data_IF_981196618243
#
_entry.id   IF_981196618243
#
_cell.length_a   1.000
_cell.length_b   1.000
_cell.length_c   1.000
_cell.angle_alpha   90.00
_cell.angle_beta   90.00
_cell.angle_gamma   90.00
#
_symmetry.space_group_name_H-M   'P 1'
#
loop_
_entity.id
_entity.type
_entity.pdbx_description
1 polymer ?
#
# COMPACT_ATOMS: atom_id res chain seq x y z
N UNK A 1 14.52 -14.80 -30.75
CA UNK A 1 13.86 -15.04 -29.91
C UNK A 1 13.93 -13.33 -29.59
N UNK A 2 12.33 -12.98 -29.58
CA UNK A 2 11.79 -11.76 -29.17
C UNK A 2 11.88 -11.38 -27.96
N UNK A 3 12.96 -10.96 -27.06
CA UNK A 3 13.50 -10.59 -25.53
C UNK A 3 12.31 -9.36 -25.79
N UNK A 4 11.18 -9.91 -25.16
CA UNK A 4 10.19 -8.67 -24.70
C UNK A 4 10.77 -8.06 -23.25
N UNK A 5 11.32 -7.22 -23.89
CA UNK A 5 11.83 -6.20 -22.32
C UNK A 5 10.08 -5.95 -22.13
N UNK A 6 10.32 -6.79 -20.46
CA UNK A 6 8.82 -6.53 -20.15
C UNK A 6 9.59 -5.18 -19.05
N UNK A 7 8.72 -4.11 -19.61
CA UNK A 7 8.51 -2.94 -18.86
C UNK A 7 7.98 -3.27 -17.40
N UNK A 8 9.27 -3.38 -16.36
CA UNK A 8 8.92 -3.00 -14.98
C UNK A 8 8.80 -1.98 -14.52
N UNK A 9 7.63 -1.10 -14.99
CA UNK A 9 7.02 -0.35 -14.70
C UNK A 9 6.73 -0.43 -13.18
N UNK A 10 8.00 0.26 -12.40
CA UNK A 10 7.90 0.38 -11.29
C UNK A 10 6.89 1.04 -10.67
N UNK A 11 5.92 0.29 -10.41
CA UNK A 11 4.57 1.11 -10.21
C UNK A 11 4.44 0.89 -8.84
N UNK A 12 3.89 2.27 -8.00
CA UNK A 12 3.55 2.45 -6.56
C UNK A 12 2.63 1.73 -6.17
N UNK A 13 2.57 1.10 -4.89
CA UNK A 13 1.61 -0.42 -4.61
C UNK A 13 1.09 0.45 -3.25
N UNK A 14 0.22 0.58 -3.05
CA UNK A 14 -0.99 0.89 -1.81
C UNK A 14 -1.78 0.14 -1.48
N UNK A 15 -1.84 -0.51 -0.43
CA UNK A 15 -2.54 -1.72 -0.35
C UNK A 15 -3.36 -0.86 0.92
N UNK A 16 -4.55 -1.04 1.47
CA UNK A 16 -5.64 -1.78 2.61
C UNK A 16 -5.89 -2.84 3.15
N UNK A 17 -5.58 -3.13 4.36
CA UNK A 17 -5.89 -4.79 5.25
C UNK A 17 -6.68 -4.43 6.65
N UNK A 18 -7.74 -4.72 6.88
CA UNK A 18 -8.50 -4.68 7.52
C UNK A 18 -8.16 -6.17 8.72
N UNK A 19 -7.73 -5.40 9.92
CA UNK A 19 -7.61 -6.79 10.69
C UNK A 19 -8.71 -7.08 12.05
N UNK A 20 -9.33 -7.98 12.27
CA UNK A 20 -10.12 -8.08 13.36
C UNK A 20 -9.81 -8.53 14.32
N UNK A 21 -8.09 -9.06 14.34
CA UNK A 21 -7.70 -10.00 15.44
C UNK A 21 -7.73 -8.99 17.08
N UNK A 22 -8.29 -8.03 17.27
CA UNK A 22 -8.12 -7.07 18.45
C UNK A 22 -9.04 -6.00 18.64
N UNK A 23 -10.17 -6.44 18.05
CA UNK A 23 -11.03 -4.67 17.73
C UNK A 23 -10.88 -4.76 15.98
N UNK A 24 -12.03 -3.58 15.36
CA UNK A 24 -11.41 -3.40 13.54
C UNK A 24 -10.26 -2.58 13.95
N UNK A 25 -9.19 -2.74 13.23
CA UNK A 25 -8.21 -2.21 12.91
C UNK A 25 -7.77 -2.26 11.42
N UNK A 26 -7.21 -1.07 10.65
CA UNK A 26 -7.30 -0.90 8.87
C UNK A 26 -5.17 -0.89 9.25
N UNK A 27 -4.97 -1.76 8.34
CA UNK A 27 -3.37 -1.32 8.22
C UNK A 27 -3.12 -1.24 6.42
N UNK A 28 -2.57 0.07 6.31
CA UNK A 28 -2.38 0.72 4.95
C UNK A 28 -0.74 0.36 4.86
N UNK A 29 -0.58 0.15 3.52
CA UNK A 29 0.81 -0.30 3.59
C UNK A 29 1.31 0.27 2.28
N UNK A 30 1.99 0.97 2.16
CA UNK A 30 2.68 1.57 0.72
C UNK A 30 4.28 1.28 0.44
N UNK A 31 4.12 0.61 -0.55
CA UNK A 31 5.25 -0.23 -1.19
C UNK A 31 6.18 1.18 -2.43
N UNK A 32 7.18 1.15 -2.00
CA UNK A 32 8.12 2.05 -3.27
C UNK A 32 8.70 0.89 -3.81
N UNK A 33 8.59 1.10 -5.26
CA UNK A 33 8.87 0.55 -6.47
C UNK A 33 10.63 0.98 -6.71
N UNK A 34 10.91 1.65 -6.11
CA UNK A 34 12.68 2.09 -6.10
C UNK A 34 12.87 1.35 -5.45
N UNK A 35 12.52 2.01 -3.71
CA UNK A 35 13.02 1.54 -2.82
C UNK A 35 12.56 0.13 -1.94
N UNK A 36 13.19 -0.67 -1.71
CA UNK A 36 12.75 -2.14 -1.59
C UNK A 36 12.12 -2.37 -0.19
N UNK A 37 11.55 -1.04 0.45
CA UNK A 37 11.09 -0.68 1.31
C UNK A 37 9.62 -0.56 1.43
N UNK A 38 8.82 -0.99 2.36
CA UNK A 38 7.42 -0.82 2.54
C UNK A 38 7.06 0.26 4.12
N UNK A 39 6.53 0.93 3.51
CA UNK A 39 5.54 2.00 4.82
C UNK A 39 4.25 1.13 5.21
N UNK A 40 4.01 1.41 6.37
CA UNK A 40 2.98 0.70 7.15
C UNK A 40 2.65 1.84 8.43
N UNK A 41 1.09 1.83 8.25
CA UNK A 41 0.82 2.19 9.55
C UNK A 41 -0.83 1.74 9.33
N UNK A 42 -0.95 1.85 10.97
CA UNK A 42 -2.26 0.85 11.81
C UNK A 42 -2.97 1.71 11.93
N UNK A 43 -4.25 2.05 11.68
CA UNK A 43 -5.45 2.83 12.33
C UNK A 43 -6.45 2.23 12.39
N UNK A 44 -7.27 2.94 13.49
CA UNK A 44 -8.29 2.53 14.69
C UNK A 44 -9.75 2.68 13.63
N UNK A 45 -9.69 3.27 12.69
CA UNK A 45 -10.95 3.37 11.98
C UNK A 45 -10.63 3.47 10.49
N UNK A 46 -11.62 3.25 9.89
CA UNK A 46 -11.95 2.75 8.42
C UNK A 46 -11.68 4.30 7.57
N UNK A 47 -11.79 5.64 7.89
CA UNK A 47 -12.01 6.92 7.64
C UNK A 47 -10.41 7.68 7.62
N UNK A 48 -9.68 7.27 8.23
CA UNK A 48 -8.67 7.46 8.93
C UNK A 48 -7.30 6.86 8.05
N UNK A 49 -7.56 5.43 7.48
CA UNK A 49 -7.22 4.31 6.85
C UNK A 49 -7.86 4.66 5.16
N UNK A 50 -8.35 5.01 5.07
CA UNK A 50 -8.76 5.85 3.69
C UNK A 50 -8.43 7.01 3.15
N UNK A 51 -8.23 7.99 4.39
CA UNK A 51 -7.77 8.82 4.30
C UNK A 51 -5.94 9.38 4.07
N UNK A 52 -5.57 8.13 4.35
CA UNK A 52 -3.99 8.14 4.05
C UNK A 52 -3.65 6.92 2.95
N UNK A 53 -4.54 6.05 2.61
CA UNK A 53 -4.36 5.68 1.47
C UNK A 53 -4.55 6.60 0.26
N UNK A 54 -5.56 7.53 0.51
CA UNK A 54 -5.66 8.71 -0.52
C UNK A 54 -4.54 9.98 -0.79
N UNK A 55 -4.06 10.37 0.44
CA UNK A 55 -2.91 10.70 0.54
C UNK A 55 -1.61 9.72 -0.23
N UNK A 56 -1.31 8.78 -0.14
CA UNK A 56 -0.33 8.30 -0.65
C UNK A 56 -0.68 7.41 -1.97
N UNK A 57 -2.14 8.29 -2.64
CA UNK A 57 -2.48 7.27 -4.19
C UNK A 57 -2.14 9.08 -5.22
N UNK A 58 -1.90 10.20 -4.35
CA UNK A 58 -1.60 11.87 -5.01
C UNK A 58 -0.05 11.29 -5.31
#
# INVERSE_FOLDING_TARGET
MKETKKDFTKKWEVSILRLTNNGERFKVTRKHPDLAISETRIYSSKEDAKHQFDEWLK
#
